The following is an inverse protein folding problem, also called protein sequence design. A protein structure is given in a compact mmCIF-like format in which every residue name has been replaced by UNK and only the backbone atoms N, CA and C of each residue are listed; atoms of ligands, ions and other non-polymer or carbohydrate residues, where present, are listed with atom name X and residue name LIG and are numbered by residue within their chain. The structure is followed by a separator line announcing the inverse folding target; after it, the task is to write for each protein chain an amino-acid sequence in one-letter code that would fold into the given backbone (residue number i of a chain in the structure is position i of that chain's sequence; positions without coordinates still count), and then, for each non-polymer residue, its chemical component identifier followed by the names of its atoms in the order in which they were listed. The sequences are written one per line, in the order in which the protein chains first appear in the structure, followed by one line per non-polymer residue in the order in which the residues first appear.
data_IF_208925731232
#
_entry.id   IF_208925731232
#
_cell.length_a   1.000
_cell.length_b   1.000
_cell.length_c   1.000
_cell.angle_alpha   90.00
_cell.angle_beta   90.00
_cell.angle_gamma   90.00
#
_symmetry.space_group_name_H-M   'P 1'
#
loop_
_entity.id
_entity.type
_entity.pdbx_description
1 polymer ?
#
# COMPACT_ATOMS: atom_id res chain seq x y z
N UNK A 1 34.21 -12.31 -0.67
CA UNK A 1 34.66 -11.34 -1.38
C UNK A 1 33.88 -10.66 -2.29
N UNK A 2 32.81 -11.58 -3.06
CA UNK A 2 31.82 -10.77 -3.83
C UNK A 2 30.39 -10.17 -2.60
N UNK A 3 30.50 -10.92 -1.81
CA UNK A 3 29.39 -10.49 -1.15
C UNK A 3 29.94 -9.37 -0.04
N UNK A 4 31.34 -8.64 -0.02
CA UNK A 4 31.91 -7.77 0.52
C UNK A 4 31.95 -6.72 0.06
N UNK A 5 32.56 -6.82 -1.59
CA UNK A 5 32.44 -5.38 -2.57
C UNK A 5 30.95 -5.42 -2.71
N UNK A 6 29.63 -6.11 -2.59
CA UNK A 6 28.49 -5.57 -2.89
C UNK A 6 28.17 -4.71 -1.71
N UNK A 7 28.28 -4.95 -0.52
CA UNK A 7 28.26 -4.21 0.90
C UNK A 7 29.04 -2.90 0.96
N UNK A 8 30.23 -3.15 0.52
CA UNK A 8 31.01 -2.05 0.55
C UNK A 8 30.48 -0.93 -0.77
N UNK A 9 29.81 -1.20 -1.83
CA UNK A 9 29.55 -0.40 -2.87
C UNK A 9 27.74 0.29 -2.49
N UNK A 10 27.29 -0.92 -2.22
CA UNK A 10 25.74 -0.24 -1.52
C UNK A 10 25.78 0.69 -0.24
N UNK A 11 26.98 0.12 0.66
CA UNK A 11 27.48 1.71 2.12
C UNK A 11 27.90 3.01 1.57
N UNK A 12 28.44 3.05 -0.20
CA UNK A 12 29.04 4.10 -0.79
C UNK A 12 28.17 4.83 -0.65
N UNK A 13 27.40 4.31 -1.66
CA UNK A 13 25.62 4.80 -2.38
C UNK A 13 25.19 5.87 -1.32
N UNK A 14 25.11 4.65 0.24
CA UNK A 14 23.88 5.32 0.85
C UNK A 14 24.73 6.41 0.96
N UNK A 15 26.14 6.72 1.99
CA UNK A 15 26.45 7.66 2.27
C UNK A 15 26.81 8.65 1.05
N UNK A 16 26.69 9.11 -0.26
CA UNK A 16 26.73 10.09 -0.99
C UNK A 16 25.20 10.25 -1.52
N UNK A 17 24.62 9.39 -1.01
CA UNK A 17 22.98 9.49 -1.50
C UNK A 17 22.56 10.60 -0.02
N UNK A 18 23.08 10.81 1.26
CA UNK A 18 22.33 11.18 2.75
C UNK A 18 23.71 12.36 2.29
N UNK A 19 24.51 12.64 1.79
CA UNK A 19 25.49 13.69 1.64
C UNK A 19 24.72 14.68 0.77
N UNK A 20 23.88 14.28 -0.53
CA UNK A 20 23.37 15.49 -1.10
C UNK A 20 23.70 15.36 -2.12
N UNK A 21 24.56 14.11 -3.27
CA UNK A 21 25.29 13.90 -4.48
C UNK A 21 23.80 13.33 -5.55
N UNK A 22 23.48 14.17 -6.49
CA UNK A 22 22.68 14.20 -6.95
C UNK A 22 22.95 13.44 -7.99
N UNK A 23 24.27 12.27 -8.45
CA UNK A 23 24.71 11.60 -9.19
C UNK A 23 24.28 9.95 -8.45
N UNK A 24 23.69 10.23 -6.97
CA UNK A 24 23.61 8.89 -5.91
C UNK A 24 21.72 9.18 -6.17
N UNK A 25 21.48 10.19 -5.95
CA UNK A 25 19.98 10.25 -6.26
C UNK A 25 19.62 9.42 -7.63
N UNK A 26 20.10 9.77 -8.87
CA UNK A 26 19.93 9.58 -10.15
C UNK A 26 19.99 8.24 -10.15
N UNK A 27 21.37 7.05 -9.57
CA UNK A 27 21.31 5.48 -8.95
C UNK A 27 20.21 5.05 -8.41
N UNK A 28 20.03 5.59 -7.27
CA UNK A 28 18.91 5.70 -6.26
C UNK A 28 17.45 5.19 -7.32
N UNK A 29 17.42 6.42 -7.46
CA UNK A 29 15.87 6.69 -8.68
C UNK A 29 15.95 5.25 -9.61
N UNK A 30 16.89 5.06 -10.66
CA UNK A 30 16.77 4.12 -11.31
C UNK A 30 16.85 3.02 -10.69
N UNK A 31 17.37 2.57 -9.37
CA UNK A 31 17.34 1.15 -9.13
C UNK A 31 15.90 0.75 -8.69
N UNK A 32 14.98 2.04 -7.99
CA UNK A 32 14.21 1.56 -7.03
C UNK A 32 12.25 2.58 -7.74
N UNK A 33 12.53 3.15 -8.72
CA UNK A 33 11.98 3.79 -9.32
C UNK A 33 10.95 2.54 -9.48
N UNK A 34 11.03 1.23 -10.39
CA UNK A 34 10.17 0.49 -11.21
C UNK A 34 9.47 -0.51 -9.99
N UNK A 35 10.46 -0.30 -8.76
CA UNK A 35 9.12 -1.00 -7.65
C UNK A 35 8.52 -0.56 -7.35
N UNK A 36 8.51 1.05 -6.44
CA UNK A 36 7.85 2.21 -6.40
C UNK A 36 6.48 1.72 -7.17
N UNK A 37 6.88 2.33 -8.95
CA UNK A 37 5.95 2.31 -9.33
C UNK A 37 4.80 1.30 -9.66
N UNK A 38 5.71 -0.18 -9.43
CA UNK A 38 4.56 -1.36 -9.71
C UNK A 38 4.12 -1.21 -8.44
N UNK A 39 4.12 -0.80 -7.18
CA UNK A 39 3.34 -1.24 -5.87
C UNK A 39 2.62 -0.19 -5.77
N UNK A 40 2.53 1.39 -6.31
CA UNK A 40 1.88 2.21 -6.43
C UNK A 40 0.43 1.86 -7.59
N UNK A 41 1.01 1.46 -9.07
CA UNK A 41 -0.21 0.85 -9.90
C UNK A 41 -0.80 -0.11 -9.51
N UNK A 42 -0.07 -1.18 -8.30
CA UNK A 42 -1.00 -2.53 -8.27
C UNK A 42 -2.06 -2.14 -6.99
N UNK A 43 -1.94 -1.21 -6.18
CA UNK A 43 -2.54 -0.54 -4.95
C UNK A 43 -3.65 0.91 -5.59
N UNK A 44 -3.17 1.17 -6.81
CA UNK A 44 -4.10 2.53 -6.81
C UNK A 44 -4.85 2.18 -8.38
N UNK A 45 -4.49 1.16 -9.26
CA UNK A 45 -5.25 0.55 -10.52
C UNK A 45 -4.89 1.61 -11.57
N UNK A 46 -4.59 2.64 -11.70
CA UNK A 46 -4.03 3.99 -12.38
C UNK A 46 -2.48 3.98 -12.63
N UNK A 47 -2.34 4.68 -13.64
CA UNK A 47 -1.14 4.91 -14.43
C UNK A 47 -0.38 5.73 -13.55
N UNK A 48 -1.47 7.65 -14.42
CA UNK A 48 -1.39 8.51 -13.70
C UNK A 48 -0.74 8.60 -12.13
N UNK A 49 -1.54 8.55 -11.01
CA UNK A 49 -1.20 8.50 -9.51
C UNK A 49 -0.30 7.54 -9.44
N UNK A 50 0.15 6.20 -9.83
CA UNK A 50 1.39 6.02 -9.67
C UNK A 50 2.61 6.14 -9.87
N UNK A 51 2.88 7.15 -11.29
CA UNK A 51 3.99 7.96 -11.65
C UNK A 51 3.54 9.35 -10.88
N UNK A 52 2.32 9.64 -10.03
CA UNK A 52 2.66 10.53 -9.20
C UNK A 52 3.30 10.31 -7.57
N UNK A 53 3.13 9.49 -7.13
CA UNK A 53 3.28 8.65 -6.10
C UNK A 53 4.75 8.17 -5.98
N UNK A 54 5.08 7.83 -7.43
CA UNK A 54 6.69 7.35 -7.73
C UNK A 54 7.44 8.45 -7.25
N UNK A 55 7.06 9.79 -8.32
CA UNK A 55 7.87 11.27 -8.03
C UNK A 55 7.72 11.74 -6.30
N UNK A 56 6.76 11.68 -6.05
CA UNK A 56 7.04 12.72 -4.72
C UNK A 56 7.54 11.14 -2.79
N UNK A 57 7.61 9.99 -3.62
CA UNK A 57 8.25 9.54 -3.09
C UNK A 57 10.18 9.66 -3.22
N UNK A 58 10.20 10.00 -4.26
CA UNK A 58 11.65 10.13 -4.72
C UNK A 58 12.08 11.55 -3.67
N UNK A 59 11.16 12.98 -4.47
CA UNK A 59 11.19 13.85 -3.94
C UNK A 59 11.04 13.85 -2.49
N UNK A 60 9.93 13.37 -1.80
CA UNK A 60 10.30 12.85 -0.01
C UNK A 60 11.51 12.49 0.38
N UNK A 61 12.32 10.94 -0.17
CA UNK A 61 13.14 10.81 0.11
C UNK A 61 14.26 11.68 0.08
N UNK A 62 14.41 12.26 -0.89
CA UNK A 62 15.75 13.53 -0.91
C UNK A 62 15.76 14.56 -0.52
N UNK A 63 14.35 14.83 0.12
CA UNK A 63 14.18 15.97 1.03
C UNK A 63 14.75 15.67 2.61
N UNK A 64 14.07 14.31 2.70
CA UNK A 64 14.17 13.87 4.02
C UNK A 64 15.86 12.80 4.12
N UNK A 65 16.39 13.11 3.31
CA UNK A 65 17.37 11.81 3.26
C UNK A 65 18.71 11.96 4.26
N UNK A 66 19.05 13.22 5.13
CA UNK A 66 20.05 13.47 6.37
C UNK A 66 18.85 12.11 7.31
N UNK A 67 17.38 12.46 7.38
CA UNK A 67 17.26 11.16 8.53
C UNK A 67 17.23 9.93 7.77
N UNK A 68 17.64 9.29 7.34
CA UNK A 68 18.43 8.23 7.00
C UNK A 68 19.51 7.14 7.80
N UNK A 69 18.84 6.14 8.33
CA UNK A 69 19.80 5.72 9.18
C UNK A 69 20.18 4.22 8.84
N UNK A 70 21.17 3.66 7.95
CA UNK A 70 22.02 2.49 7.28
C UNK A 70 21.11 1.39 8.72
N UNK A 71 21.84 1.80 10.08
CA UNK A 71 21.98 1.01 10.95
C UNK A 71 19.82 0.32 11.32
N UNK A 72 19.29 1.20 11.22
CA UNK A 72 17.95 1.00 11.18
C UNK A 72 17.80 0.12 10.20
N UNK A 73 17.50 0.29 9.03
CA UNK A 73 16.90 -0.14 7.54
C UNK A 73 17.82 0.15 6.54
N UNK A 74 17.82 -0.98 5.90
CA UNK A 74 18.57 -0.66 4.05
C UNK A 74 17.92 0.98 3.61
N UNK A 75 18.38 1.14 2.64
CA UNK A 75 17.83 2.19 1.92
C UNK A 75 16.83 2.31 1.22
N UNK A 76 16.50 0.44 0.28
CA UNK A 76 15.47 0.26 0.02
C UNK A 76 14.24 0.17 0.59
N UNK A 77 14.41 -0.74 1.74
CA UNK A 77 13.20 -0.74 2.87
C UNK A 77 12.60 0.92 3.55
N UNK A 78 13.76 1.97 3.25
CA UNK A 78 12.95 3.06 3.77
C UNK A 78 12.47 3.74 2.40
N UNK A 79 12.76 3.63 1.39
CA UNK A 79 12.13 4.02 0.08
C UNK A 79 10.75 3.18 0.13
N UNK A 80 10.40 2.04 0.20
CA UNK A 80 9.49 1.08 0.32
C UNK A 80 8.36 1.63 1.44
N UNK A 81 8.87 2.37 2.67
CA UNK A 81 7.87 2.53 3.83
C UNK A 81 7.71 4.08 3.15
N UNK A 82 8.28 5.09 2.68
CA UNK A 82 7.93 6.36 2.48
C UNK A 82 6.86 5.88 0.90
N UNK A 83 7.20 5.48 0.04
CA UNK A 83 6.19 4.93 -1.16
C UNK A 83 4.53 4.60 -0.52
N UNK A 84 4.52 3.77 0.59
CA UNK A 84 3.45 3.47 1.43
C UNK A 84 2.55 4.14 1.77
N UNK A 85 3.28 5.34 2.87
CA UNK A 85 2.52 6.50 3.04
C UNK A 85 2.18 7.10 2.00
N UNK A 86 2.93 7.31 0.96
CA UNK A 86 2.06 8.36 -0.18
C UNK A 86 1.19 7.41 -1.19
N UNK A 87 1.30 6.56 -1.25
CA UNK A 87 0.14 5.52 -1.49
C UNK A 87 -1.45 5.57 -0.37
N UNK A 88 -1.16 5.88 0.74
CA UNK A 88 -2.30 6.19 1.39
C UNK A 88 -2.61 7.25 1.09
N UNK A 89 -1.71 8.39 1.56
CA UNK A 89 -1.64 9.95 1.22
C UNK A 89 -2.93 10.14 0.02
N UNK A 90 -3.06 8.91 -1.20
CA UNK A 90 -3.04 9.12 -2.32
C UNK A 90 -4.71 8.73 -2.43
N UNK A 91 -5.04 7.58 -1.82
CA UNK A 91 -6.21 7.14 -1.31
C UNK A 91 -6.96 7.50 -0.25
N UNK A 92 -6.49 8.48 0.56
CA UNK A 92 -7.41 9.29 1.09
C UNK A 92 -8.37 10.73 0.38
N UNK A 93 -6.88 10.96 -0.44
CA UNK A 93 -7.28 12.45 -1.22
C UNK A 93 -8.42 11.91 -2.83
N UNK A 94 -8.14 10.45 -2.79
CA UNK A 94 -9.49 9.76 -3.98
C UNK A 94 -10.14 9.75 -2.96
N UNK A 95 -10.44 9.48 -1.98
CA UNK A 95 -12.09 9.49 -0.93
C UNK A 95 -12.48 10.73 -0.82
N UNK A 96 -11.91 11.40 -0.13
CA UNK A 96 -12.36 13.24 -0.07
C UNK A 96 -12.84 13.50 -1.80
N UNK A 97 -12.13 13.60 -3.10
CA UNK A 97 -12.84 13.55 -4.25
C UNK A 97 -14.05 13.10 -4.05
N UNK A 98 -13.86 11.77 -3.98
CA UNK A 98 -15.42 11.13 -4.51
C UNK A 98 -16.49 11.43 -3.47
N UNK A 99 -16.32 12.02 -1.91
CA UNK A 99 -17.55 12.18 -1.40
C UNK A 99 -17.82 13.28 -1.12
N UNK A 100 -16.96 14.60 -1.94
CA UNK A 100 -17.74 15.97 -2.64
C UNK A 100 -18.10 15.47 -3.87
N UNK A 101 -17.50 15.05 -4.74
CA UNK A 101 -18.52 14.55 -6.43
C UNK A 101 -19.82 14.23 -5.85
N UNK A 102 -20.15 12.91 -4.17
CA UNK A 102 -20.83 12.44 -4.23
C UNK A 102 -22.11 13.49 -3.82
N UNK A 103 -21.24 14.19 -2.67
CA UNK A 103 -21.89 15.99 -2.38
C UNK A 103 -23.30 16.53 -3.34
N UNK A 104 -22.21 16.90 -4.36
CA UNK A 104 -22.49 17.77 -5.39
C UNK A 104 -23.55 16.77 -6.57
N UNK A 105 -23.78 15.73 -6.69
CA UNK A 105 -24.72 15.32 -7.06
C UNK A 105 -25.99 15.31 -6.16
N UNK A 106 -25.51 14.69 -4.85
CA UNK A 106 -27.08 14.68 -4.43
C UNK A 106 -27.70 16.54 -4.34
N UNK A 107 -26.98 17.59 -4.39
CA UNK A 107 -26.88 18.64 -4.42
C UNK A 107 -27.87 18.93 -5.87
N UNK A 108 -27.84 18.27 -6.53
CA UNK A 108 -27.92 18.76 -8.51
C UNK A 108 -28.72 17.74 -9.04
N UNK A 109 -29.31 16.52 -8.27
CA UNK A 109 -30.34 15.67 -8.82
C UNK A 109 -31.55 15.19 -8.19
N UNK A 110 -32.98 15.19 -8.34
CA UNK A 110 -33.94 14.74 -7.70
C UNK A 110 -34.29 13.52 -8.09
N UNK A 111 -33.55 12.84 -9.35
CA UNK A 111 -34.07 11.18 -10.07
C UNK A 111 -32.46 10.71 -10.34
N UNK A 112 -33.03 9.60 -10.95
CA UNK A 112 -31.81 8.22 -10.92
C UNK A 112 -30.68 7.88 -10.36
N UNK A 113 -30.69 7.00 -9.38
CA UNK A 113 -30.46 5.46 -8.91
C UNK A 113 -30.14 4.70 -9.95
N UNK A 114 -29.33 4.74 -10.59
CA UNK A 114 -28.71 3.17 -11.43
C UNK A 114 -27.49 3.84 -11.98
N UNK A 115 -26.42 3.37 -11.66
CA UNK A 115 -25.12 3.33 -12.29
C UNK A 115 -24.47 1.81 -12.34
N UNK A 116 -24.59 1.21 -13.37
CA UNK A 116 -24.20 0.37 -14.32
C UNK A 116 -22.46 0.13 -14.58
N UNK A 117 -22.05 -1.34 -14.53
CA UNK A 117 -20.64 -2.17 -13.60
C UNK A 117 -19.63 -2.63 -14.77
N UNK A 118 -18.56 -2.36 -14.00
CA UNK A 118 -17.43 -3.00 -14.96
C UNK A 118 -16.21 -3.72 -13.82
N UNK A 119 -16.12 -3.07 -12.70
CA UNK A 119 -15.66 -4.20 -11.63
C UNK A 119 -15.93 -4.11 -10.23
N UNK A 120 -17.72 -4.62 -10.50
CA UNK A 120 -18.21 -5.30 -9.59
C UNK A 120 -18.05 -6.52 -9.50
N UNK A 121 -17.60 -7.05 -10.05
CA UNK A 121 -17.83 -8.89 -10.02
C UNK A 121 -16.88 -9.48 -8.99
N UNK A 122 -15.23 -8.92 -9.54
CA UNK A 122 -14.43 -9.35 -8.38
C UNK A 122 -14.80 -8.52 -6.99
N UNK A 123 -14.96 -7.37 -7.04
CA UNK A 123 -15.25 -6.53 -6.06
C UNK A 123 -16.36 -7.05 -5.05
N UNK A 124 -17.70 -7.94 -5.90
CA UNK A 124 -18.23 -8.80 -5.02
C UNK A 124 -18.16 -9.85 -5.07
N UNK A 125 -16.95 -10.48 -5.09
CA UNK A 125 -16.60 -11.91 -4.78
C UNK A 125 -16.03 -11.96 -3.73
N UNK A 126 -14.94 -10.69 -3.72
CA UNK A 126 -13.89 -10.28 -2.39
C UNK A 126 -14.88 -10.09 -1.30
N UNK A 127 -15.87 -9.25 -1.99
CA UNK A 127 -16.61 -8.72 -0.72
C UNK A 127 -17.77 -9.63 0.19
N UNK A 128 -18.23 -10.83 -0.99
CA UNK A 128 -19.07 -12.20 -0.18
C UNK A 128 -17.90 -12.91 0.91
N UNK A 129 -16.54 -12.91 0.23
CA UNK A 129 -15.69 -13.92 0.75
C UNK A 129 -15.01 -13.29 2.30
N UNK A 130 -14.86 -12.01 2.54
CA UNK A 130 -15.26 -11.27 3.57
C UNK A 130 -16.28 -11.30 4.53
N UNK A 131 -17.35 -11.72 3.81
CA UNK A 131 -18.63 -11.94 4.94
C UNK A 131 -18.53 -13.33 5.58
N UNK A 132 -17.85 -14.32 4.71
CA UNK A 132 -18.03 -15.53 5.18
C UNK A 132 -16.51 -15.21 6.32
N UNK A 133 -16.28 -14.58 6.59
CA UNK A 133 -14.97 -15.16 7.24
C UNK A 133 -15.82 -14.86 9.68
N UNK A 134 -14.79 -15.31 10.28
CA UNK A 134 -15.73 -15.22 11.52
C UNK A 134 -15.98 -13.70 11.93
N UNK A 135 -16.15 -13.10 12.69
CA UNK A 135 -16.81 -12.33 13.50
C UNK A 135 -15.30 -11.19 13.41
N UNK A 136 -14.30 -11.61 14.38
CA UNK A 136 -13.70 -10.95 15.28
C UNK A 136 -12.08 -10.92 13.69
N UNK A 137 -12.17 -12.32 12.59
CA UNK A 137 -11.35 -12.06 12.10
C UNK A 137 -11.86 -11.49 10.19
N UNK A 138 -12.96 -10.90 10.31
CA UNK A 138 -13.70 -10.09 9.77
C UNK A 138 -13.66 -8.66 9.93
N UNK A 139 -13.37 -8.10 11.40
CA UNK A 139 -13.41 -6.80 11.54
C UNK A 139 -11.67 -6.71 11.68
N UNK A 140 -10.82 -7.81 11.91
CA UNK A 140 -9.65 -7.26 11.84
C UNK A 140 -8.85 -7.12 10.32
N UNK A 141 -9.75 -8.31 9.21
CA UNK A 141 -9.29 -7.70 8.19
C UNK A 141 -10.11 -6.35 7.59
N UNK A 142 -11.06 -5.63 7.60
CA UNK A 142 -12.15 -5.14 7.84
C UNK A 142 -10.65 -3.09 7.96
N UNK A 143 -10.22 -3.78 8.92
CA UNK A 143 -9.51 -2.44 9.63
C UNK A 143 -8.19 -2.28 8.86
N UNK A 144 -7.66 -3.83 8.71
CA UNK A 144 -6.39 -3.91 7.79
C UNK A 144 -6.20 -3.25 6.71
N UNK A 145 -7.32 -3.61 5.59
CA UNK A 145 -7.36 -3.49 4.49
C UNK A 145 -7.86 -2.11 4.06
N UNK A 146 -9.30 -2.21 4.66
CA UNK A 146 -10.42 -1.20 3.87
C UNK A 146 -9.86 0.82 5.05
N UNK A 147 -9.45 0.16 6.18
CA UNK A 147 -9.34 1.02 7.14
C UNK A 147 -7.94 1.27 7.10
N UNK A 148 -7.01 0.93 6.88
CA UNK A 148 -5.46 0.84 6.58
C UNK A 148 -4.76 0.98 8.16
N UNK A 149 -5.38 0.65 8.86
CA UNK A 149 -4.76 0.34 10.16
C UNK A 149 -3.40 -0.46 10.20
N UNK A 150 -2.21 -0.16 10.84
CA UNK A 150 -1.29 -0.84 11.13
C UNK A 150 -1.62 -1.74 12.07
N UNK A 151 -1.10 -2.96 12.07
CA UNK A 151 -1.31 -4.44 13.10
C UNK A 151 -1.05 -4.13 14.59
N UNK A 152 -0.48 -3.06 15.25
CA UNK A 152 -0.05 -2.45 16.43
C UNK A 152 -1.56 -1.27 16.61
N UNK A 153 -2.28 -0.44 15.77
CA UNK A 153 -3.32 0.04 15.31
C UNK A 153 -4.31 -0.42 15.62
N UNK A 154 -5.04 -1.70 15.18
CA UNK A 154 -5.76 -2.78 15.55
C UNK A 154 -5.61 -3.57 16.56
N UNK A 155 -4.75 -3.88 16.69
CA UNK A 155 -4.30 -4.15 18.41
C UNK A 155 -4.84 -3.37 19.33
N UNK A 156 -3.95 -2.06 19.31
CA UNK A 156 -4.63 -1.45 20.64
C UNK A 156 -6.00 -1.06 20.18
N UNK A 157 -6.76 -0.55 19.15
CA UNK A 157 -8.12 -0.31 18.59
C UNK A 157 -9.21 -1.44 18.83
N UNK A 158 -8.58 -3.00 19.41
CA UNK A 158 -9.44 -4.02 19.70
C UNK A 158 -9.22 -4.39 21.07
N UNK A 159 -8.20 -4.13 21.31
CA UNK A 159 -7.68 -4.77 22.56
C UNK A 159 -7.08 -6.15 22.58
N UNK A 160 -6.82 -6.60 21.67
CA UNK A 160 -6.05 -7.84 21.24
C UNK A 160 -4.13 -7.99 21.12
N UNK A 161 -3.75 -9.09 21.31
CA UNK A 161 -2.79 -9.39 21.27
C UNK A 161 -2.01 -8.99 20.27
N UNK A 162 -0.96 -8.26 19.53
CA UNK A 162 -0.23 -8.43 18.16
C UNK A 162 -0.43 -9.63 17.39
N UNK A 163 0.38 -10.45 18.44
CA UNK A 163 0.13 -11.95 17.66
C UNK A 163 -1.22 -12.81 17.03
N UNK A 164 -2.49 -12.33 18.01
CA UNK A 164 -3.87 -12.16 17.60
C UNK A 164 -3.90 -11.69 16.33
N UNK A 165 -3.87 -10.50 16.30
CA UNK A 165 -3.84 -10.00 14.92
C UNK A 165 -3.28 -10.27 14.02
N UNK A 166 -2.01 -10.60 14.05
CA UNK A 166 -1.33 -11.35 12.70
C UNK A 166 -1.75 -12.56 12.12
N UNK A 167 -2.03 -13.40 13.27
CA UNK A 167 -2.51 -15.11 13.35
C UNK A 167 -4.44 -14.87 12.26
N UNK A 168 -5.17 -13.87 12.95
CA UNK A 168 -6.18 -13.80 12.37
C UNK A 168 -6.03 -13.32 10.44
N UNK A 169 -5.06 -12.03 10.58
CA UNK A 169 -5.07 -11.84 8.76
C UNK A 169 -4.49 -12.67 8.44
N UNK A 170 -3.48 -13.93 8.66
CA UNK A 170 -2.68 -14.57 8.17
C UNK A 170 -4.04 -15.97 7.97
N UNK A 171 -4.85 -16.43 8.59
CA UNK A 171 -6.02 -17.18 8.87
C UNK A 171 -6.57 -16.84 8.01
N UNK A 172 -7.37 -15.62 7.64
CA UNK A 172 -8.30 -15.25 6.88
C UNK A 172 -7.89 -14.83 5.38
N UNK A 173 -6.41 -14.62 5.07
CA UNK A 173 -6.12 -14.30 3.97
C UNK A 173 -5.71 -16.19 3.13
N UNK A 174 -5.49 -17.01 4.12
CA UNK A 174 -5.47 -18.42 3.54
C UNK A 174 -6.74 -19.00 3.59
N UNK A 175 -7.66 -19.02 3.77
CA UNK A 175 -9.07 -18.93 3.80
C UNK A 175 -9.72 -18.39 2.80
N UNK A 176 -9.70 -17.57 2.51
CA UNK A 176 -10.34 -16.83 1.51
C UNK A 176 -9.47 -17.22 0.11
N UNK A 177 -8.18 -17.18 -0.27
CA UNK A 177 -7.32 -17.85 -0.94
C UNK A 177 -8.10 -19.17 -1.48
N UNK A 178 -8.11 -20.24 -0.43
CA UNK A 178 -8.77 -21.66 -0.58
C UNK A 178 -10.33 -21.69 -1.24
N UNK A 179 -11.00 -20.86 -0.92
CA UNK A 179 -12.15 -20.94 -1.40
C UNK A 179 -12.31 -20.06 -2.58
N UNK A 180 -11.07 -19.09 -2.89
CA UNK A 180 -11.04 -18.34 -4.06
C UNK A 180 -10.65 -19.48 -5.65
N UNK A 181 -9.80 -20.16 -4.95
CA UNK A 181 -9.03 -21.61 -5.84
C UNK A 181 -10.45 -22.15 -6.06
N UNK A 182 -10.88 -22.66 -4.97
CA UNK A 182 -12.05 -23.69 -5.25
C UNK A 182 -13.31 -23.30 -6.24
N UNK A 183 -13.60 -22.00 -6.46
CA UNK A 183 -14.34 -21.29 -6.93
C UNK A 183 -14.39 -20.86 -8.37
N UNK A 184 -12.87 -20.66 -8.55
CA UNK A 184 -12.33 -20.99 -9.62
C UNK A 184 -11.54 -22.17 -10.82
N UNK A 185 -12.15 -23.20 -10.43
CA UNK A 185 -11.68 -24.21 -10.89
C UNK A 185 -13.12 -25.84 -11.20
N UNK A 186 -14.55 -24.84 -10.77
CA UNK A 186 -16.00 -25.29 -11.03
C UNK A 186 -16.21 -25.34 -12.23
N UNK A 187 -16.63 -25.56 -13.67
CA UNK A 187 -17.26 -25.97 -14.89
C UNK A 187 -18.22 -25.41 -15.04
#
# INVERSE_FOLDING_TARGET
MERDAVSDEESQLNARFVAGEETALAEVYRRWSPVVFTLALRSLGDRGDAEDVTQRTFVSAWTSRASYDSSKAKLSTWIVAISRRRIADMHESRAKIRALQAELERMTNPDDLVREPNDLSESLLIANEMQQLEPDAHTVMRLAFFDDLTHEEISRRLGMPLGTVKSHIRRSLSRMRNRLEVSNVAP
#
